data_IF_779873842068
#
_entry.id   IF_779873842068
#
_cell.length_a   1.000
_cell.length_b   1.000
_cell.length_c   1.000
_cell.angle_alpha   90.00
_cell.angle_beta   90.00
_cell.angle_gamma   90.00
#
_symmetry.space_group_name_H-M   'P 1'
#
loop_
_entity.id
_entity.type
_entity.pdbx_description
1 polymer ?
#
# COMPACT_ATOMS: atom_id res chain seq x y z
N UNK A 1 15.18 0.58 -10.35
CA UNK A 1 14.17 1.15 -10.53
C UNK A 1 13.30 1.71 -11.26
N UNK A 2 12.20 1.04 -12.24
CA UNK A 2 11.43 2.00 -13.34
C UNK A 2 11.20 2.62 -12.45
N UNK A 3 10.96 4.26 -12.85
CA UNK A 3 10.52 5.71 -12.63
C UNK A 3 8.95 5.27 -12.19
N UNK A 4 8.66 4.64 -13.16
CA UNK A 4 7.03 4.20 -13.33
C UNK A 4 6.39 3.54 -12.09
N UNK A 5 7.13 2.64 -11.66
CA UNK A 5 7.03 1.50 -10.17
C UNK A 5 7.24 2.10 -9.46
N UNK A 6 8.15 3.08 -9.46
CA UNK A 6 7.94 4.21 -8.26
C UNK A 6 6.87 4.94 -7.94
N UNK A 7 6.32 5.47 -8.81
CA UNK A 7 5.66 6.53 -8.78
C UNK A 7 4.10 5.83 -8.60
N UNK A 8 3.94 4.77 -8.60
CA UNK A 8 2.99 3.50 -8.62
C UNK A 8 2.82 2.86 -6.93
N UNK A 9 4.02 2.84 -6.69
CA UNK A 9 4.63 2.57 -5.06
C UNK A 9 3.83 4.01 -4.12
N UNK A 10 3.99 5.22 -4.69
CA UNK A 10 3.70 6.22 -3.82
C UNK A 10 2.18 6.57 -4.76
N UNK A 11 1.83 6.15 -5.56
CA UNK A 11 0.55 6.37 -5.68
C UNK A 11 -0.64 5.73 -4.66
N UNK A 12 -0.01 4.13 -4.50
CA UNK A 12 -0.51 3.48 -3.74
C UNK A 12 -0.59 3.75 -2.51
N UNK A 13 0.22 4.48 -1.75
CA UNK A 13 -0.05 5.09 -0.42
C UNK A 13 -1.14 6.12 -0.40
N UNK A 14 -1.57 6.55 -1.64
CA UNK A 14 -2.15 7.90 -1.40
C UNK A 14 -3.51 7.35 -0.30
N UNK A 15 -4.42 6.85 -0.42
CA UNK A 15 -5.29 6.32 0.53
C UNK A 15 -5.40 6.01 1.95
N UNK A 16 -3.95 5.90 1.99
CA UNK A 16 -3.50 5.61 3.75
C UNK A 16 -3.07 7.23 4.38
N UNK A 17 -2.30 7.57 3.46
CA UNK A 17 -2.58 9.14 3.79
C UNK A 17 -3.72 9.91 3.90
N UNK A 18 -4.53 9.91 3.35
CA UNK A 18 -5.84 10.79 3.25
C UNK A 18 -6.51 10.16 4.33
N UNK A 19 -6.69 8.86 4.75
CA UNK A 19 -7.61 8.37 6.32
C UNK A 19 -6.30 8.85 7.40
N UNK A 20 -5.51 8.81 7.19
CA UNK A 20 -4.72 9.48 8.68
C UNK A 20 -5.26 11.18 8.76
N UNK A 21 -4.78 11.14 7.10
CA UNK A 21 -5.39 12.88 7.41
C UNK A 21 -6.54 13.11 8.13
N UNK A 22 -7.60 12.69 7.61
CA UNK A 22 -8.78 13.08 7.72
C UNK A 22 -9.55 12.51 9.28
N UNK A 23 -8.71 11.13 9.76
CA UNK A 23 -8.27 10.75 11.14
C UNK A 23 -8.01 11.79 12.43
N UNK A 24 -7.64 12.72 12.02
CA UNK A 24 -6.68 13.75 13.01
C UNK A 24 -7.77 14.93 12.50
N UNK A 25 -7.71 15.43 11.12
CA UNK A 25 -8.57 16.65 11.04
C UNK A 25 -10.10 16.24 10.23
N UNK A 26 -11.28 16.13 11.58
CA UNK A 26 -12.29 15.79 11.28
C UNK A 26 -13.27 16.58 10.56
N UNK A 27 -12.90 17.90 10.58
CA UNK A 27 -13.34 19.07 9.84
C UNK A 27 -13.13 18.85 7.94
N UNK A 28 -12.44 17.72 7.42
CA UNK A 28 -11.84 17.64 6.18
C UNK A 28 -12.35 16.01 5.59
N UNK A 29 -13.29 15.68 7.05
CA UNK A 29 -13.78 14.30 6.51
C UNK A 29 -14.48 14.91 5.08
N UNK A 30 -14.25 13.51 3.80
CA UNK A 30 -15.26 13.82 2.38
C UNK A 30 -15.13 12.43 2.13
N UNK A 31 -16.39 11.96 1.85
CA UNK A 31 -16.13 10.46 1.42
C UNK A 31 -15.84 10.25 0.05
N UNK A 32 -16.05 11.64 -1.23
CA UNK A 32 -15.57 11.88 -2.55
C UNK A 32 -14.59 11.68 -2.59
N UNK A 33 -13.19 12.43 -1.71
CA UNK A 33 -12.13 12.58 -1.73
C UNK A 33 -11.93 10.89 -1.38
N UNK A 34 -12.21 10.49 -0.53
CA UNK A 34 -11.34 9.16 0.26
C UNK A 34 -11.85 8.08 -0.71
N UNK A 35 -13.28 8.14 -1.69
CA UNK A 35 -13.10 7.06 -2.33
C UNK A 35 -12.37 7.02 -3.74
N UNK A 36 -12.03 8.44 -4.33
CA UNK A 36 -11.14 8.90 -5.36
C UNK A 36 -10.10 8.46 -5.00
N UNK A 37 -9.49 8.43 -3.57
CA UNK A 37 -8.01 8.64 -3.69
C UNK A 37 -8.02 6.63 -3.95
N UNK A 38 -9.02 5.90 -3.12
CA UNK A 38 -8.89 4.78 -3.45
C UNK A 38 -8.82 4.52 -4.42
N UNK A 39 -9.75 5.03 -5.66
CA UNK A 39 -9.59 4.41 -6.74
C UNK A 39 -8.46 4.74 -7.42
N UNK A 40 -7.80 5.26 -7.22
CA UNK A 40 -6.08 6.17 -7.81
C UNK A 40 -5.38 4.48 -6.73
N UNK A 41 -5.43 4.24 -5.91
CA UNK A 41 -4.41 3.32 -4.94
C UNK A 41 -5.28 2.29 -5.65
N UNK A 42 -6.10 1.46 -5.70
CA UNK A 42 -6.28 0.36 -6.54
C UNK A 42 -5.93 0.32 -7.59
N UNK A 43 -5.87 1.21 -8.50
CA UNK A 43 -5.30 1.12 -10.02
C UNK A 43 -3.65 1.00 -9.90
N UNK A 44 -2.99 1.90 -9.07
CA UNK A 44 -1.74 1.71 -8.99
C UNK A 44 -1.36 0.30 -8.29
N UNK A 45 -2.35 -0.58 -7.10
CA UNK A 45 -1.74 -1.75 -6.62
C UNK A 45 -2.36 -2.71 -7.92
N UNK A 46 -3.00 -2.47 -8.92
CA UNK A 46 -3.52 -3.65 -10.11
C UNK A 46 -1.88 -3.56 -11.27
N UNK A 47 -1.93 -2.31 -11.74
CA UNK A 47 -0.44 -2.24 -12.21
C UNK A 47 0.93 -2.78 -11.61
N UNK A 48 0.88 -2.38 -10.18
CA UNK A 48 2.41 -2.89 -9.78
C UNK A 48 2.23 -4.94 -9.90
N UNK A 49 1.02 -5.19 -9.59
CA UNK A 49 0.70 -6.50 -9.90
C UNK A 49 0.67 -7.11 -11.06
N UNK A 50 0.48 -6.04 -11.77
CA UNK A 50 1.03 -6.55 -13.67
C UNK A 50 2.38 -6.34 -14.13
N UNK A 51 2.92 -5.53 -13.41
CA UNK A 51 4.36 -5.60 -13.57
C UNK A 51 5.03 -6.49 -12.75
N UNK A 52 4.65 -6.99 -12.04
CA UNK A 52 5.15 -8.49 -10.90
C UNK A 52 4.64 -9.16 -11.62
N UNK A 53 3.77 -9.58 -12.42
CA UNK A 53 2.86 -10.91 -13.38
C UNK A 53 4.26 -10.66 -14.07
N UNK A 54 4.34 -9.33 -14.85
CA UNK A 54 5.52 -9.55 -15.76
C UNK A 54 6.87 -9.80 -15.59
N UNK A 55 7.30 -10.13 -14.62
CA UNK A 55 8.65 -10.17 -14.07
C UNK A 55 9.53 -9.16 -13.91
N UNK A 56 8.86 -7.90 -14.20
CA UNK A 56 9.94 -6.47 -14.75
C UNK A 56 9.93 -5.63 -13.29
N UNK A 57 9.05 -6.28 -12.31
CA UNK A 57 9.64 -5.62 -10.67
C UNK A 57 9.26 -6.70 -10.02
N UNK A 58 9.99 -6.97 -8.56
CA UNK A 58 10.05 -7.89 -8.14
C UNK A 58 10.29 -7.65 -6.20
N UNK A 59 9.77 -7.75 -5.76
CA UNK A 59 9.94 -6.80 -3.93
C UNK A 59 11.53 -7.58 -3.50
N UNK A 60 12.17 -8.75 -4.09
CA UNK A 60 13.30 -9.06 -4.14
C UNK A 60 13.94 -7.97 -4.01
N UNK A 61 13.97 -7.49 -5.33
CA UNK A 61 14.60 -5.68 -5.88
C UNK A 61 14.99 -5.13 -4.40
N UNK A 62 14.06 -4.72 -3.64
CA UNK A 62 14.54 -4.32 -2.74
C UNK A 62 15.06 -5.00 -1.90
N UNK A 63 15.26 -6.34 -1.50
CA UNK A 63 16.17 -6.84 -0.61
C UNK A 63 17.07 -7.34 -1.27
N UNK A 64 17.55 -6.81 -2.06
CA UNK A 64 18.95 -6.71 -3.22
C UNK A 64 20.07 -5.31 -2.75
N UNK A 65 18.79 -4.44 -1.81
CA UNK A 65 19.51 -3.14 -0.99
C UNK A 65 18.93 -3.06 -0.25
N UNK A 66 19.82 -3.88 0.96
CA UNK A 66 19.09 -3.60 2.45
C UNK A 66 19.04 -1.78 2.98
N UNK A 67 20.15 -1.18 1.81
CA UNK A 67 19.71 -0.05 2.70
C UNK A 67 18.87 0.71 2.56
N UNK A 68 17.60 0.57 1.66
CA UNK A 68 16.77 0.76 1.20
C UNK A 68 15.50 0.03 1.63
N UNK A 69 15.64 -1.33 1.64
CA UNK A 69 14.55 -2.40 2.34
C UNK A 69 14.14 -1.41 4.03
N UNK A 70 15.37 -1.63 4.57
CA UNK A 70 15.22 -1.51 5.97
C UNK A 70 14.45 -0.20 6.19
N UNK A 71 14.66 1.24 5.74
CA UNK A 71 13.72 2.32 6.25
C UNK A 71 12.33 2.48 5.46
N UNK A 72 11.92 1.42 4.35
CA UNK A 72 10.87 1.37 4.60
C UNK A 72 9.99 0.26 4.97
N UNK A 73 10.21 -1.15 5.20
CA UNK A 73 10.11 -1.55 6.29
C UNK A 73 9.73 -1.34 7.96
N UNK A 74 10.48 -0.28 8.47
CA UNK A 74 10.30 0.65 9.12
C UNK A 74 9.29 1.43 9.59
N UNK A 75 8.65 2.05 8.22
CA UNK A 75 8.05 3.02 7.93
C UNK A 75 6.67 2.27 7.65
N UNK A 76 6.28 1.27 7.25
CA UNK A 76 5.19 0.23 7.06
C UNK A 76 4.51 -0.42 8.41
N UNK A 77 5.79 -0.31 9.22
CA UNK A 77 5.45 -1.03 10.36
C UNK A 77 4.85 0.06 11.66
N UNK A 78 5.48 1.24 11.27
CA UNK A 78 5.12 2.30 12.36
C UNK A 78 3.72 2.67 11.61
N UNK A 79 3.32 3.11 10.36
CA UNK A 79 2.44 2.92 10.06
C UNK A 79 0.96 1.83 9.75
N UNK A 80 1.59 1.03 10.14
CA UNK A 80 0.31 0.04 10.67
C UNK A 80 0.13 0.04 12.34
N UNK A 81 0.88 0.23 13.50
CA UNK A 81 0.96 0.56 14.66
C UNK A 81 0.05 1.48 14.45
N UNK A 82 0.15 2.62 13.73
CA UNK A 82 -0.67 3.97 13.95
C UNK A 82 -2.26 3.56 13.54
N UNK A 83 -2.42 3.16 12.59
CA UNK A 83 -3.66 2.37 11.94
C UNK A 83 -4.58 1.55 13.14
N UNK A 84 -3.82 0.94 13.55
CA UNK A 84 -4.38 0.21 14.41
C UNK A 84 -4.94 0.84 15.69
N UNK A 85 -3.87 1.48 16.47
CA UNK A 85 -4.27 2.37 17.38
C UNK A 85 -5.34 3.31 17.15
N UNK A 86 -5.58 4.14 15.70
CA UNK A 86 -6.68 4.89 15.61
C UNK A 86 -7.71 3.85 15.00
N UNK A 87 -7.71 2.96 14.80
CA UNK A 87 -9.12 2.04 14.93
C UNK A 87 -9.56 1.76 16.42
N UNK A 88 -8.78 1.04 17.27
CA UNK A 88 -8.81 1.01 18.84
C UNK A 88 -10.01 2.20 19.36
N UNK A 89 -9.58 3.64 19.23
CA UNK A 89 -9.76 4.60 19.47
C UNK A 89 -10.64 5.21 18.36
N UNK A 90 -11.75 4.06 17.78
CA UNK A 90 -12.65 4.79 16.84
C UNK A 90 -12.08 6.13 16.41
N UNK A 91 -11.13 6.16 15.79
CA UNK A 91 -10.96 7.57 15.24
C UNK A 91 -10.96 6.95 13.84
N UNK A 92 -10.50 6.12 13.66
CA UNK A 92 -10.05 5.78 11.93
C UNK A 92 -11.01 5.95 10.70
N UNK A 93 -10.96 6.75 10.25
CA UNK A 93 -12.11 7.30 9.21
C UNK A 93 -11.85 6.12 8.49
N UNK A 94 -13.22 5.51 7.74
CA UNK A 94 -13.67 4.50 7.16
C UNK A 94 -13.06 3.37 7.36
N UNK A 95 -12.32 3.28 8.52
CA UNK A 95 -11.38 2.01 9.11
C UNK A 95 -12.05 0.74 8.48
N UNK A 96 -12.87 -0.02 8.07
CA UNK A 96 -13.27 -1.24 7.77
C UNK A 96 -13.50 -1.29 6.18
N UNK A 97 -13.03 -0.16 5.62
CA UNK A 97 -12.99 0.11 4.25
C UNK A 97 -11.37 -0.26 3.90
N UNK A 98 -10.76 0.49 4.60
CA UNK A 98 -8.93 0.40 4.67
C UNK A 98 -8.86 -0.93 4.93
N UNK A 99 -8.62 -1.48 6.45
CA UNK A 99 -8.66 -2.59 6.38
C UNK A 99 -9.09 -3.76 5.36
N UNK A 100 -10.29 -3.50 4.48
CA UNK A 100 -10.03 -4.55 3.58
C UNK A 100 -9.34 -4.11 2.44
N UNK A 101 -9.16 -2.57 2.04
CA UNK A 101 -7.51 -2.58 1.24
C UNK A 101 -6.72 -2.40 1.04
N UNK A 102 -6.54 -2.66 2.73
CA UNK A 102 -4.95 -2.85 3.12
C UNK A 102 -4.48 -5.22 2.84
N UNK A 103 -5.42 -5.44 3.16
CA UNK A 103 -5.80 -6.89 3.28
C UNK A 103 -5.77 -7.80 1.97
N UNK A 104 -6.72 -6.93 0.89
CA UNK A 104 -6.64 -7.48 -0.35
C UNK A 104 -5.62 -6.97 -1.34
N UNK A 105 -5.20 -6.13 -0.78
CA UNK A 105 -4.32 -5.16 -1.82
C UNK A 105 -2.47 -6.25 -1.54
N UNK A 106 -2.57 -6.44 0.06
CA UNK A 106 -1.54 -7.59 0.56
C UNK A 106 -1.50 -8.94 0.11
N UNK A 107 -2.62 -9.48 -0.30
CA UNK A 107 -2.68 -10.74 -0.31
C UNK A 107 -2.70 -10.88 -1.66
N UNK A 108 -3.04 -9.82 -2.90
CA UNK A 108 -2.72 -9.92 -3.84
C UNK A 108 -0.60 -10.04 -4.28
N UNK A 109 -0.12 -9.00 -3.51
CA UNK A 109 0.77 -9.05 -3.60
C UNK A 109 1.97 -10.28 -3.90
N UNK A 110 1.19 -11.12 -1.87
CA UNK A 110 1.60 -11.83 -1.83
C UNK A 110 1.84 -13.06 -2.82
N UNK A 111 0.45 -13.17 -3.38
CA UNK A 111 -0.01 -14.47 -4.32
C UNK A 111 1.38 -14.23 -5.97
N UNK A 112 1.58 -13.42 -6.47
CA UNK A 112 2.52 -12.69 -7.27
C UNK A 112 4.08 -12.72 -7.02
N UNK A 113 4.24 -12.43 -6.03
CA UNK A 113 5.64 -12.69 -5.22
C UNK A 113 6.14 -14.22 -5.54
N UNK A 114 4.57 -15.25 -5.04
CA UNK A 114 5.23 -16.58 -4.85
C UNK A 114 5.46 -17.17 -6.68
N UNK A 115 4.61 -16.64 -7.28
CA UNK A 115 4.96 -17.21 -8.94
C UNK A 115 6.55 -17.21 -9.24
N UNK A 116 6.82 -15.41 -8.92
CA UNK A 116 8.55 -15.70 -9.62
C UNK A 116 9.73 -16.82 -9.20
N UNK A 117 9.43 -16.95 -7.74
CA UNK A 117 9.83 -18.20 -7.36
C UNK A 117 9.92 -19.76 -8.07
N UNK A 118 8.95 -19.63 -8.65
CA UNK A 118 8.42 -21.00 -8.94
C UNK A 118 9.26 -21.06 -10.19
N UNK A 119 9.19 -20.10 -11.18
CA UNK A 119 9.95 -19.89 -12.33
C UNK A 119 11.41 -19.96 -12.37
N UNK A 120 12.18 -19.28 -11.16
CA UNK A 120 13.13 -19.60 -11.34
C UNK A 120 14.19 -20.41 -10.49
N UNK A 121 13.43 -21.85 -10.02
CA UNK A 121 13.73 -23.05 -9.93
C UNK A 121 13.89 -23.92 -11.25
#
# INVERSE_FOLDING_TARGET
>A
MNTRVFIAELVQDIPLWVVLFMSVYTEYQNDRIFFASLVLGVLATAYILYQMKKGSYSYETLFDKPSEALPFLIYSFFLLILLIILTFQDRLYMGSIIWLYVILGSIGEMFFMRKDRSEKK
#
